data_IF_271388111563
#
_entry.id   IF_271388111563
#
_cell.length_a   1.000
_cell.length_b   1.000
_cell.length_c   1.000
_cell.angle_alpha   90.00
_cell.angle_beta   90.00
_cell.angle_gamma   90.00
#
_symmetry.space_group_name_H-M   'P 1'
#
loop_
_entity.id
_entity.type
_entity.pdbx_description
1 polymer ?
#
# COMPACT_ATOMS: atom_id res chain seq x y z
N UNK A 1 -11.18 23.30 -15.67
CA UNK A 1 -10.65 22.58 -14.62
C UNK A 1 -11.42 21.30 -14.59
N UNK A 2 -10.49 20.12 -14.50
CA UNK A 2 -11.00 18.58 -14.48
C UNK A 2 -11.20 18.41 -13.05
N UNK A 3 -12.51 18.39 -12.23
CA UNK A 3 -12.69 17.98 -11.07
C UNK A 3 -12.86 16.51 -11.11
N UNK A 4 -11.72 15.70 -10.82
CA UNK A 4 -11.35 14.33 -10.85
C UNK A 4 -12.45 14.15 -9.07
N UNK A 5 -13.26 12.67 -9.23
CA UNK A 5 -13.84 12.18 -7.93
C UNK A 5 -12.50 11.16 -7.38
N UNK A 6 -12.42 11.38 -6.16
CA UNK A 6 -11.52 10.96 -4.92
C UNK A 6 -11.78 9.54 -5.24
N UNK A 7 -10.91 8.43 -5.44
CA UNK A 7 -10.97 7.11 -5.10
C UNK A 7 -11.70 6.71 -3.78
N UNK A 8 -11.71 7.83 -2.96
CA UNK A 8 -12.22 7.26 -1.21
C UNK A 8 -11.08 6.82 -0.24
N UNK A 9 -11.46 5.61 0.36
CA UNK A 9 -10.99 5.47 1.85
C UNK A 9 -10.95 4.02 1.35
N UNK A 10 -10.07 3.78 2.18
CA UNK A 10 -9.49 2.29 2.53
C UNK A 10 -10.98 1.29 3.09
N UNK A 11 -11.30 -0.12 2.29
CA UNK A 11 -12.21 -0.76 2.82
C UNK A 11 -11.87 -1.58 3.81
N UNK A 12 -12.95 -2.08 5.08
CA UNK A 12 -12.41 -3.08 6.03
C UNK A 12 -11.06 -3.98 5.71
N UNK A 13 -10.78 -4.03 6.79
CA UNK A 13 -9.40 -4.93 6.79
C UNK A 13 -7.83 -4.69 5.40
N UNK A 14 -8.34 -3.43 4.86
CA UNK A 14 -7.25 -3.02 3.84
C UNK A 14 -6.63 -2.07 4.37
N UNK A 15 -5.34 -1.76 4.17
CA UNK A 15 -4.68 -0.68 4.32
C UNK A 15 -4.23 0.20 3.36
N UNK A 16 -4.16 1.77 3.07
CA UNK A 16 -3.71 2.17 1.90
C UNK A 16 -2.46 3.25 2.77
N UNK A 17 -1.17 2.70 1.80
CA UNK A 17 -0.23 3.81 2.50
C UNK A 17 0.30 4.71 0.74
N UNK A 18 0.74 6.07 1.19
CA UNK A 18 1.42 6.63 -0.29
C UNK A 18 3.03 6.84 0.69
N UNK A 19 3.63 6.32 -0.41
CA UNK A 19 5.41 6.22 -0.25
C UNK A 19 6.05 6.82 -1.17
N UNK A 20 7.28 7.38 -0.45
CA UNK A 20 8.24 7.47 -1.76
C UNK A 20 9.44 6.58 -1.86
N UNK A 21 10.29 6.89 -2.83
CA UNK A 21 11.79 5.85 -2.93
C UNK A 21 12.00 5.35 -2.32
N UNK A 22 12.05 5.77 -0.94
CA UNK A 22 12.69 5.35 0.68
C UNK A 22 11.77 4.41 1.32
N UNK A 23 10.66 4.76 1.04
CA UNK A 23 9.57 3.48 1.56
C UNK A 23 8.52 4.10 2.98
N UNK A 24 8.98 5.39 2.68
CA UNK A 24 8.82 6.85 3.73
C UNK A 24 7.42 7.32 3.53
N UNK A 25 6.41 7.26 4.47
CA UNK A 25 5.27 7.73 4.59
C UNK A 25 5.23 9.14 4.04
N UNK A 26 5.00 9.68 2.67
CA UNK A 26 4.63 11.11 2.05
C UNK A 26 3.75 11.87 3.09
N UNK A 27 4.08 13.26 3.35
CA UNK A 27 2.95 14.05 3.81
C UNK A 27 1.45 14.34 3.00
N UNK A 28 0.57 14.64 3.61
CA UNK A 28 -0.80 15.22 2.97
C UNK A 28 -0.41 16.16 2.17
N UNK A 29 -0.87 15.74 0.91
CA UNK A 29 -0.78 16.64 -0.19
C UNK A 29 0.32 16.34 -1.03
N UNK A 30 0.82 15.75 -1.35
CA UNK A 30 2.38 15.58 -1.72
C UNK A 30 2.26 14.04 -2.41
N UNK A 31 2.17 13.73 -4.02
CA UNK A 31 2.51 12.73 -4.40
C UNK A 31 3.19 11.41 -4.03
N UNK A 32 2.91 10.48 -3.67
CA UNK A 32 3.49 9.20 -2.73
C UNK A 32 3.12 8.05 -4.29
N UNK A 33 3.57 6.97 -3.94
CA UNK A 33 3.13 5.45 -5.08
C UNK A 33 2.18 4.78 -3.76
N UNK A 34 1.04 4.24 -4.63
CA UNK A 34 0.43 3.50 -3.82
C UNK A 34 1.06 2.02 -3.37
N UNK A 35 0.86 1.94 -1.62
CA UNK A 35 1.14 0.74 -1.41
C UNK A 35 -0.59 -0.27 -0.75
N UNK A 36 -0.87 -1.60 -0.76
CA UNK A 36 -2.14 -1.80 -0.61
C UNK A 36 -1.18 -2.98 0.07
N UNK A 37 -2.37 -2.79 1.77
CA UNK A 37 -1.88 -4.18 2.95
C UNK A 37 -3.42 -4.47 3.32
N UNK A 38 -3.16 -5.57 4.15
CA UNK A 38 -4.12 -6.05 4.96
C UNK A 38 -5.11 -7.51 4.13
N UNK A 39 -5.80 -8.37 4.32
CA UNK A 39 -6.54 -9.45 4.34
C UNK A 39 -6.65 -9.84 2.80
N UNK A 40 -7.00 -8.58 2.00
CA UNK A 40 -7.06 -8.73 0.59
C UNK A 40 -5.98 -8.86 -0.34
N UNK A 41 -4.83 -9.22 -0.21
CA UNK A 41 -3.58 -9.38 -0.69
C UNK A 41 -3.60 -10.81 -1.33
N UNK A 42 -2.91 -10.98 -2.61
CA UNK A 42 -2.55 -12.21 -2.94
C UNK A 42 -1.82 -12.94 -2.55
N UNK A 43 -1.84 -14.03 -2.65
CA UNK A 43 -0.66 -14.68 -1.99
C UNK A 43 0.86 -14.91 -3.10
N UNK A 44 0.81 -13.92 -4.02
CA UNK A 44 1.86 -13.43 -5.44
C UNK A 44 1.25 -13.77 -6.64
N UNK A 45 2.03 -13.95 -7.79
CA UNK A 45 2.48 -14.18 -8.82
C UNK A 45 2.35 -15.49 -9.20
N UNK A 46 1.72 -16.12 -9.92
CA UNK A 46 1.68 -17.45 -9.89
C UNK A 46 3.12 -18.27 -11.05
N UNK A 47 3.95 -19.14 -10.41
CA UNK A 47 5.42 -19.81 -11.24
C UNK A 47 6.06 -18.17 -11.42
N UNK A 48 5.85 -17.19 -10.52
CA UNK A 48 7.03 -15.65 -10.48
C UNK A 48 7.68 -15.44 -9.50
N UNK A 49 8.26 -16.59 -8.60
CA UNK A 49 8.70 -15.73 -7.15
C UNK A 49 9.28 -14.73 -7.48
N UNK A 50 10.09 -14.38 -8.20
CA UNK A 50 10.80 -13.18 -8.23
C UNK A 50 10.40 -11.84 -8.73
N UNK A 51 9.27 -11.67 -9.29
CA UNK A 51 7.99 -10.71 -9.42
C UNK A 51 7.56 -10.52 -8.48
N UNK A 52 6.61 -12.10 -7.73
CA UNK A 52 5.93 -12.08 -6.14
C UNK A 52 7.14 -11.27 -5.18
N UNK A 53 8.47 -11.71 -4.89
CA UNK A 53 9.37 -10.84 -3.86
C UNK A 53 9.80 -9.36 -4.00
N UNK A 54 9.32 -9.02 -5.73
CA UNK A 54 9.36 -7.40 -6.10
C UNK A 54 8.35 -6.66 -5.86
N UNK A 55 7.36 -7.18 -6.03
CA UNK A 55 5.80 -6.61 -5.76
C UNK A 55 5.09 -6.75 -4.34
N UNK A 56 5.50 -7.89 -3.72
CA UNK A 56 5.01 -7.94 -2.14
C UNK A 56 6.18 -8.00 -1.09
N UNK A 57 6.26 -6.89 -0.85
CA UNK A 57 7.18 -6.34 -0.12
C UNK A 57 7.05 -6.17 1.51
N UNK A 58 7.60 -6.58 2.74
CA UNK A 58 7.49 -6.35 4.01
C UNK A 58 6.84 -5.35 4.29
N UNK A 59 5.92 -5.50 4.98
CA UNK A 59 5.47 -3.77 5.20
C UNK A 59 6.21 -3.47 6.47
N UNK A 60 6.69 -2.68 6.86
CA UNK A 60 7.60 -1.65 7.00
C UNK A 60 6.40 -1.10 8.40
N UNK A 61 5.22 -0.75 8.62
CA UNK A 61 4.88 -0.25 9.58
C UNK A 61 3.77 -1.00 10.51
N UNK A 62 4.06 -2.59 9.69
CA UNK A 62 3.27 -3.63 10.78
C UNK A 62 3.19 -4.03 12.74
N UNK A 63 4.63 -2.91 12.64
CA UNK A 63 4.94 -3.23 14.37
C UNK A 63 4.20 -1.60 14.97
N UNK A 64 4.05 -0.78 13.82
CA UNK A 64 3.26 0.36 14.67
C UNK A 64 2.03 -0.06 14.75
N UNK A 65 1.28 -0.30 14.09
CA UNK A 65 -0.27 -1.26 14.54
C UNK A 65 -0.37 -1.66 15.18
N UNK A 66 -0.35 -1.81 16.49
CA UNK A 66 -0.71 -2.64 17.55
C UNK A 66 -2.41 -2.08 17.86
N UNK A 67 -2.71 -3.55 17.53
CA UNK A 67 -4.38 -3.90 16.69
C UNK A 67 -4.83 -3.18 18.13
N UNK A 68 -6.03 -2.14 18.03
CA UNK A 68 -6.82 -1.32 18.94
C UNK A 68 -8.22 -1.73 18.73
#
# INVERSE_FOLDING_TARGET
>A
EQRTVPIGKAIANAQIYLLDSHLQLVPVGVPGEIYIGGDGLARGYLNSPELTAQKFIVNPFEKAEGRR
#
